data_IF_174444423001
#
_entry.id   IF_174444423001
#
_cell.length_a   1.000
_cell.length_b   1.000
_cell.length_c   1.000
_cell.angle_alpha   90.00
_cell.angle_beta   90.00
_cell.angle_gamma   90.00
#
_symmetry.space_group_name_H-M   'P 1'
#
loop_
_entity.id
_entity.type
_entity.pdbx_description
1 polymer ?
#
# COMPACT_ATOMS: atom_id res chain seq x y z
N UNK A 1 37.48 -43.69 17.52
CA UNK A 1 37.42 -44.87 17.83
C UNK A 1 37.30 -45.54 18.91
N UNK A 2 36.53 -46.42 19.71
CA UNK A 2 35.43 -47.53 19.48
C UNK A 2 34.18 -47.04 19.45
N UNK A 3 33.39 -47.49 18.37
CA UNK A 3 32.39 -48.78 17.78
C UNK A 3 31.81 -49.55 18.84
N UNK A 4 30.65 -49.23 19.07
CA UNK A 4 29.33 -50.28 18.86
C UNK A 4 29.22 -51.71 19.28
N UNK A 5 28.16 -51.93 19.77
CA UNK A 5 27.29 -52.99 18.19
C UNK A 5 25.76 -52.83 18.93
N UNK A 6 25.07 -52.65 17.58
CA UNK A 6 23.98 -53.29 17.18
C UNK A 6 22.41 -54.04 18.10
N UNK A 7 21.62 -53.35 17.84
CA UNK A 7 20.19 -54.43 16.81
C UNK A 7 19.43 -53.26 16.77
N UNK A 8 19.18 -53.49 14.83
CA UNK A 8 17.77 -53.59 14.28
C UNK A 8 16.85 -54.44 14.35
N UNK A 9 15.98 -54.68 13.56
CA UNK A 9 14.77 -53.65 12.59
C UNK A 9 13.64 -54.08 12.91
N UNK A 10 12.38 -53.24 12.75
CA UNK A 10 11.16 -53.52 12.18
C UNK A 10 10.20 -52.42 12.05
N UNK A 11 10.57 -51.81 10.71
CA UNK A 11 8.41 -50.87 10.47
C UNK A 11 8.15 -52.04 9.83
N UNK A 12 7.07 -52.23 9.22
CA UNK A 12 6.15 -51.45 8.41
C UNK A 12 4.67 -51.30 8.61
N UNK A 13 3.62 -51.23 8.12
CA UNK A 13 3.71 -49.60 7.39
C UNK A 13 1.84 -49.36 7.69
N UNK A 14 1.06 -48.70 8.88
CA UNK A 14 -0.33 -48.43 9.10
C UNK A 14 -0.08 -46.92 7.94
N UNK A 15 -0.94 -47.28 6.87
CA UNK A 15 -1.87 -46.57 6.35
C UNK A 15 -1.69 -45.32 5.79
N UNK A 16 -1.36 -45.01 4.58
CA UNK A 16 -2.11 -45.06 3.45
C UNK A 16 -2.77 -43.59 3.01
N UNK A 17 -2.13 -42.59 1.64
CA UNK A 17 -3.38 -41.43 1.13
C UNK A 17 -3.46 -40.92 1.89
N UNK A 18 -2.54 -39.78 1.70
CA UNK A 18 -3.20 -38.32 0.86
C UNK A 18 -2.26 -37.98 0.18
N UNK A 19 -1.58 -37.93 -1.32
CA UNK A 19 -1.51 -36.88 -1.79
C UNK A 19 -2.67 -36.35 -3.01
N UNK A 20 -2.15 -35.62 -3.50
CA UNK A 20 -1.54 -34.13 -3.33
C UNK A 20 -2.02 -32.96 -3.16
N UNK A 21 -2.03 -31.80 -2.30
CA UNK A 21 -2.43 -30.62 -2.81
C UNK A 21 -1.20 -29.80 -2.20
N UNK A 22 -1.07 -28.80 -3.43
CA UNK A 22 -0.13 -27.78 -3.30
C UNK A 22 -0.86 -26.89 -1.89
N UNK A 23 0.36 -26.10 -1.71
CA UNK A 23 -0.07 -25.24 -0.94
C UNK A 23 -1.16 -24.06 -1.76
N UNK A 24 -1.66 -23.85 -1.33
CA UNK A 24 -3.22 -23.33 -2.29
C UNK A 24 -2.91 -21.38 -2.36
N UNK A 25 -2.39 -21.00 -3.19
CA UNK A 25 -2.14 -19.56 -3.14
C UNK A 25 -3.45 -19.00 -2.55
N UNK A 26 -2.70 -17.76 -1.53
CA UNK A 26 -3.49 -17.49 -0.68
C UNK A 26 -4.56 -17.22 -1.66
N UNK A 27 -6.02 -17.24 -0.87
CA UNK A 27 -7.36 -17.00 -1.38
C UNK A 27 -6.79 -15.45 -1.58
N UNK A 28 -7.18 -15.48 -2.94
CA UNK A 28 -7.33 -13.80 -3.82
C UNK A 28 -8.71 -13.44 -3.93
N UNK A 29 -8.22 -12.87 -2.06
CA UNK A 29 -9.30 -11.82 -1.57
C UNK A 29 -9.28 -10.86 -2.41
N UNK A 30 -10.53 -10.35 -3.43
CA UNK A 30 -10.58 -9.31 -3.72
C UNK A 30 -10.35 -8.49 -3.24
N UNK A 31 -9.26 -7.66 -3.96
CA UNK A 31 -8.92 -6.31 -3.09
C UNK A 31 -10.01 -5.59 -2.04
N UNK A 32 -9.91 -5.12 -1.13
CA UNK A 32 -11.13 -4.27 -0.62
C UNK A 32 -11.63 -3.24 -1.30
N UNK A 33 -12.58 -3.01 -1.47
CA UNK A 33 -13.12 -2.09 -1.91
C UNK A 33 -12.24 -0.95 -2.42
N UNK A 34 -11.61 -0.90 -3.26
CA UNK A 34 -9.89 0.26 -3.48
C UNK A 34 -10.61 1.78 -3.54
N UNK A 35 -11.54 2.41 -2.91
CA UNK A 35 -12.28 3.82 -2.69
C UNK A 35 -11.05 4.64 -1.47
N UNK A 36 -9.91 4.41 -1.96
CA UNK A 36 -9.31 6.01 -1.81
C UNK A 36 -8.54 6.62 -3.31
N UNK A 37 -8.16 5.50 -3.63
CA UNK A 37 -7.20 5.79 -5.17
C UNK A 37 -7.75 6.08 -5.99
N UNK A 38 -8.63 6.51 -6.28
CA UNK A 38 -9.17 7.40 -7.35
C UNK A 38 -9.09 9.24 -7.34
N UNK A 39 -9.44 9.31 -6.23
CA UNK A 39 -9.58 10.78 -5.64
C UNK A 39 -7.34 11.28 -5.45
N UNK A 40 -7.01 10.04 -5.52
CA UNK A 40 -5.44 10.16 -5.39
C UNK A 40 -4.96 10.42 -6.63
N UNK A 41 -5.50 9.39 -7.51
CA UNK A 41 -5.04 9.74 -9.05
C UNK A 41 -5.54 11.11 -9.84
N UNK A 42 -6.49 11.26 -9.29
CA UNK A 42 -7.56 12.54 -10.09
C UNK A 42 -6.37 13.60 -9.63
N UNK A 43 -6.24 13.93 -7.83
CA UNK A 43 -5.25 15.39 -7.67
C UNK A 43 -3.92 15.42 -8.45
N UNK A 44 -3.04 14.07 -8.11
CA UNK A 44 -2.07 13.95 -8.99
C UNK A 44 -1.82 14.25 -10.14
N UNK A 45 -2.77 14.00 -11.16
CA UNK A 45 -2.92 14.23 -12.55
C UNK A 45 -3.74 16.13 -12.56
N UNK A 46 -4.02 16.05 -12.00
CA UNK A 46 -4.08 17.87 -12.06
C UNK A 46 -3.41 18.36 -11.63
N UNK A 47 -2.78 18.13 -10.35
CA UNK A 47 -0.87 18.54 -10.23
C UNK A 47 -0.05 18.75 -11.58
N UNK A 48 -0.43 17.38 -12.17
CA UNK A 48 0.74 17.08 -13.19
C UNK A 48 0.38 18.02 -14.71
N UNK A 49 -1.07 18.04 -14.56
CA UNK A 49 -1.87 19.08 -15.79
C UNK A 49 -1.22 20.62 -15.46
N UNK A 50 -1.51 21.12 -14.31
CA UNK A 50 -1.04 22.37 -14.07
C UNK A 50 0.58 22.51 -13.68
N UNK A 51 1.23 22.00 -13.91
CA UNK A 51 2.96 21.38 -13.92
C UNK A 51 3.43 21.61 -12.27
N UNK A 52 2.36 21.43 -11.24
CA UNK A 52 2.86 21.74 -9.45
C UNK A 52 3.99 20.88 -9.28
N UNK A 53 5.15 21.31 -8.68
CA UNK A 53 6.04 20.29 -8.51
C UNK A 53 5.40 19.56 -6.99
N UNK A 54 5.19 18.63 -6.65
CA UNK A 54 4.75 17.28 -5.73
C UNK A 54 5.35 16.37 -4.95
N UNK A 55 5.63 15.82 -4.35
CA UNK A 55 6.31 14.70 -3.27
C UNK A 55 5.28 14.31 -2.66
N UNK A 56 5.38 12.34 -2.73
CA UNK A 56 4.96 11.51 -1.90
C UNK A 56 5.78 11.51 -0.50
N UNK A 57 4.99 11.63 1.40
CA UNK A 57 5.77 11.46 1.96
C UNK A 57 4.36 10.63 2.66
N UNK A 58 5.38 10.17 3.98
CA UNK A 58 4.16 8.84 4.74
C UNK A 58 4.99 7.25 4.55
N UNK A 59 4.22 6.40 5.24
CA UNK A 59 4.51 5.29 5.45
C UNK A 59 3.14 4.74 4.53
N UNK A 60 3.28 4.70 3.00
CA UNK A 60 2.71 4.01 2.26
C UNK A 60 2.12 5.58 0.86
N UNK A 61 3.17 6.35 0.73
CA UNK A 61 3.13 7.69 0.09
C UNK A 61 2.10 8.10 -0.60
N UNK A 62 1.59 8.34 0.70
CA UNK A 62 -0.23 8.90 0.98
C UNK A 62 -0.03 10.17 1.12
N UNK A 63 0.99 10.51 1.96
CA UNK A 63 0.67 12.58 2.35
C UNK A 63 1.27 13.03 1.29
N UNK A 64 0.90 14.24 0.29
CA UNK A 64 1.12 14.80 -0.57
C UNK A 64 2.47 15.91 -0.28
N UNK A 65 3.32 16.54 -0.48
CA UNK A 65 3.76 17.96 -0.27
C UNK A 65 4.11 18.47 -1.40
N UNK A 66 2.98 19.35 -1.56
CA UNK A 66 3.33 20.37 -2.87
C UNK A 66 4.30 21.80 -2.58
N UNK A 67 5.14 21.77 -3.39
CA UNK A 67 5.81 23.29 -3.31
C UNK A 67 7.06 23.13 -2.31
N UNK A 68 7.13 22.13 -1.87
CA UNK A 68 7.77 21.87 -0.12
C UNK A 68 6.91 22.55 1.05
N UNK A 69 6.19 23.54 0.48
CA UNK A 69 5.51 24.31 1.60
C UNK A 69 4.10 23.93 2.05
N UNK A 70 3.07 23.30 0.80
CA UNK A 70 1.89 22.89 1.08
C UNK A 70 2.07 20.92 1.30
N UNK A 71 1.66 20.52 2.70
CA UNK A 71 1.13 19.33 2.74
C UNK A 71 -0.43 19.07 3.10
N UNK A 72 -0.37 17.56 2.12
CA UNK A 72 -2.03 17.31 2.00
C UNK A 72 -2.01 15.73 2.70
N UNK A 73 -3.19 15.77 3.28
CA UNK A 73 -2.89 14.03 3.62
C UNK A 73 -4.15 14.05 3.18
N UNK A 74 -4.65 12.35 3.62
CA UNK A 74 -5.90 11.92 3.41
C UNK A 74 -6.74 12.27 4.54
N UNK A 75 -8.03 12.33 3.86
CA UNK A 75 -8.72 12.10 2.28
C UNK A 75 -8.71 13.57 2.00
N UNK A 76 -7.63 13.84 1.74
CA UNK A 76 -7.59 15.59 0.38
C UNK A 76 -8.80 16.52 0.42
N UNK A 77 -9.29 16.79 1.49
CA UNK A 77 -9.95 17.61 1.58
C UNK A 77 -9.62 19.19 1.93
N UNK A 78 -10.31 20.32 1.79
CA UNK A 78 -9.94 21.76 2.35
C UNK A 78 -8.92 21.46 3.92
N UNK A 79 -9.98 20.60 4.81
CA UNK A 79 -9.30 20.47 6.46
C UNK A 79 -8.22 19.42 6.51
N UNK A 80 -7.77 18.92 5.44
CA UNK A 80 -6.72 17.98 5.73
C UNK A 80 -5.78 18.50 4.98
N UNK A 81 -5.33 20.04 4.64
CA UNK A 81 -4.24 20.39 4.02
C UNK A 81 -3.58 21.53 4.94
N UNK A 82 -2.39 21.69 5.26
CA UNK A 82 -1.75 22.46 6.15
C UNK A 82 -0.34 23.46 5.45
N UNK A 83 -0.75 24.67 5.14
CA UNK A 83 0.29 25.48 4.06
C UNK A 83 0.51 26.43 5.22
N UNK A 84 2.09 27.19 4.98
CA UNK A 84 2.31 28.02 5.42
C UNK A 84 1.96 29.20 4.54
N UNK A 85 1.62 28.90 3.39
CA UNK A 85 1.46 29.56 2.47
C UNK A 85 0.01 30.30 1.97
N UNK A 86 -0.88 31.04 2.66
CA UNK A 86 -2.11 31.28 2.08
C UNK A 86 -2.63 31.46 0.96
N UNK A 87 -1.78 32.14 -0.14
CA UNK A 87 -1.82 31.97 -1.23
C UNK A 87 -1.52 30.66 -2.58
N UNK A 88 -0.51 29.96 -1.84
CA UNK A 88 -0.70 28.15 -2.26
C UNK A 88 -1.95 27.54 -1.52
N UNK A 89 -2.40 27.33 -0.62
CA UNK A 89 -3.39 27.01 0.19
C UNK A 89 -4.86 27.60 -0.64
N UNK A 90 -4.82 28.85 -0.69
CA UNK A 90 -6.25 28.99 -1.83
C UNK A 90 -6.20 28.40 -3.08
N UNK A 91 -5.48 28.53 -4.12
CA UNK A 91 -5.05 27.67 -5.24
C UNK A 91 -5.08 26.62 -5.33
N UNK A 92 -4.56 25.65 -4.16
CA UNK A 92 -4.57 24.01 -4.31
C UNK A 92 -6.34 24.28 -3.82
N UNK A 93 -6.90 24.75 -3.01
CA UNK A 93 -8.18 24.46 -2.18
C UNK A 93 -9.25 24.33 -3.31
N UNK A 94 -8.97 25.55 -4.26
CA UNK A 94 -9.81 25.64 -5.36
C UNK A 94 -9.77 24.38 -6.95
N UNK A 95 -8.26 23.93 -7.05
CA UNK A 95 -7.82 22.77 -7.53
C UNK A 95 -8.63 21.76 -6.95
N UNK A 96 -8.58 21.40 -5.42
CA UNK A 96 -9.63 20.24 -4.97
C UNK A 96 -11.44 20.59 -5.57
N UNK A 97 -11.50 21.70 -4.85
CA UNK A 97 -12.91 21.39 -5.55
C UNK A 97 -13.47 21.37 -6.48
N UNK A 98 -12.70 21.27 -7.82
CA UNK A 98 -13.02 20.91 -9.27
C UNK A 98 -12.00 19.56 -9.94
N UNK A 99 -12.03 18.51 -8.55
CA UNK A 99 -11.49 17.59 -8.64
C UNK A 99 -12.48 16.57 -8.08
#
# INVERSE_FOLDING_TARGET
PPHLPHISPTSPPHLAHISPHLPISPPSTPPPPSLPHHHHHTLRQALRRQRIPFQLEGCGGEDLLVLGCLRCVPPYNARAVSCENEIVLSRFTELLAGV
#
